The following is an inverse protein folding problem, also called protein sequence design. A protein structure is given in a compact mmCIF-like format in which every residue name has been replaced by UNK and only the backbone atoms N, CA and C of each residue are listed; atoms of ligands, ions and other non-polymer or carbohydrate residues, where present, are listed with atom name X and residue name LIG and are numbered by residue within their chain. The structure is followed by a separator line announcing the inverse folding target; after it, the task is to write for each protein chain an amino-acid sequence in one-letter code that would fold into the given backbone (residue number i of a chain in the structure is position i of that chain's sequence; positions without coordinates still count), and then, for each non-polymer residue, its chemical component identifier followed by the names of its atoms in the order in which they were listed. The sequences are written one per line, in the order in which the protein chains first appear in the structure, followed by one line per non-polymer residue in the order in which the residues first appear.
data_IF_248859505539
#
_entry.id   IF_248859505539
#
_cell.length_a   1.000
_cell.length_b   1.000
_cell.length_c   1.000
_cell.angle_alpha   90.00
_cell.angle_beta   90.00
_cell.angle_gamma   90.00
#
_symmetry.space_group_name_H-M   'P 1'
#
loop_
_entity.id
_entity.type
_entity.pdbx_description
1 polymer ?
#
# COMPACT_ATOMS: atom_id res chain seq x y z
N UNK A 1 -12.00 -25.31 -13.94
CA UNK A 1 -12.40 -24.02 -12.95
C UNK A 1 -11.00 -24.14 -12.47
N UNK A 2 -10.31 -23.03 -13.03
CA UNK A 2 -8.44 -23.12 -12.64
C UNK A 2 -9.36 -22.29 -11.02
N UNK A 3 -8.34 -22.43 -9.61
CA UNK A 3 -8.40 -21.76 -8.85
C UNK A 3 -7.25 -20.41 -9.10
N UNK A 4 -8.03 -19.24 -9.21
CA UNK A 4 -7.55 -17.62 -9.24
C UNK A 4 -6.13 -18.04 -8.19
N UNK A 5 -5.24 -17.14 -7.76
CA UNK A 5 -4.48 -17.09 -7.00
C UNK A 5 -4.95 -15.52 -5.92
N UNK A 6 -5.24 -15.88 -4.92
CA UNK A 6 -5.73 -15.01 -3.74
C UNK A 6 -5.16 -13.83 -3.96
N UNK A 7 -5.41 -12.65 -4.60
CA UNK A 7 -4.95 -11.45 -4.35
C UNK A 7 -5.09 -10.75 -5.94
N UNK A 8 -5.92 -11.44 -6.74
CA UNK A 8 -6.25 -10.84 -7.77
C UNK A 8 -7.65 -9.77 -8.12
N UNK A 9 -8.47 -9.95 -6.83
CA UNK A 9 -9.42 -8.85 -6.43
C UNK A 9 -9.13 -8.16 -5.49
N UNK A 10 -8.26 -7.65 -5.12
CA UNK A 10 -7.64 -6.62 -4.14
C UNK A 10 -7.12 -5.34 -5.72
N UNK A 11 -7.52 -4.32 -5.05
CA UNK A 11 -6.92 -3.10 -5.22
C UNK A 11 -5.59 -3.21 -5.74
N UNK A 12 -4.84 -3.27 -5.03
CA UNK A 12 -3.47 -3.64 -4.69
C UNK A 12 -2.32 -4.81 -5.74
N UNK A 13 -3.48 -6.17 -6.39
CA UNK A 13 -3.37 -7.17 -7.34
C UNK A 13 -2.19 -6.96 -8.28
N UNK A 14 -2.38 -5.58 -8.75
CA UNK A 14 -0.91 -5.54 -9.62
C UNK A 14 0.22 -5.54 -8.57
N UNK A 15 0.50 -5.28 -7.62
CA UNK A 15 2.05 -4.59 -6.95
C UNK A 15 1.68 -6.20 -6.62
N UNK A 16 1.22 -6.65 -5.63
CA UNK A 16 1.70 -7.91 -5.12
C UNK A 16 2.30 -8.81 -5.88
N UNK A 17 3.37 -9.66 -5.67
CA UNK A 17 4.12 -11.24 -6.22
C UNK A 17 3.01 -11.74 -6.61
N UNK A 18 3.37 -12.15 -7.71
CA UNK A 18 2.34 -13.57 -7.72
C UNK A 18 2.50 -14.94 -6.84
N UNK A 19 3.96 -15.08 -6.69
CA UNK A 19 4.06 -16.11 -5.73
C UNK A 19 3.58 -16.17 -4.44
N UNK A 20 2.96 -17.08 -3.78
CA UNK A 20 2.25 -17.13 -2.72
C UNK A 20 3.01 -17.17 -1.53
N UNK A 21 4.73 -17.35 -1.05
CA UNK A 21 5.63 -17.17 0.06
C UNK A 21 5.97 -15.89 -0.22
N UNK A 22 6.12 -15.12 -1.54
CA UNK A 22 6.49 -13.83 -1.63
C UNK A 22 5.41 -12.70 -1.42
N UNK A 23 4.28 -13.17 -1.84
CA UNK A 23 3.23 -12.20 -1.58
C UNK A 23 2.84 -11.90 0.20
N UNK A 24 2.74 -13.09 0.63
CA UNK A 24 2.51 -13.00 2.16
C UNK A 24 4.10 -12.09 3.03
N UNK A 25 5.16 -12.40 2.23
CA UNK A 25 6.61 -11.49 2.72
C UNK A 25 6.33 -10.28 2.59
N UNK A 26 5.61 -9.68 1.04
CA UNK A 26 5.89 -8.41 0.70
C UNK A 26 4.18 -8.24 1.60
N UNK A 27 3.34 -8.33 2.01
CA UNK A 27 2.05 -7.62 2.64
C UNK A 27 2.94 -7.55 3.84
N UNK A 28 3.52 -8.21 4.19
CA UNK A 28 4.22 -8.10 5.42
C UNK A 28 5.28 -6.99 5.89
N UNK A 29 6.08 -6.90 4.75
CA UNK A 29 7.15 -5.44 4.96
C UNK A 29 5.80 -4.71 4.63
N UNK A 30 5.17 -4.33 3.42
CA UNK A 30 4.30 -3.42 3.59
C UNK A 30 3.72 -2.56 4.51
N UNK A 31 2.99 -3.61 5.22
CA UNK A 31 2.78 -3.29 6.99
C UNK A 31 3.57 -2.64 8.04
N UNK A 32 4.37 -2.94 7.78
CA UNK A 32 5.82 -2.39 8.34
C UNK A 32 6.37 -1.09 8.29
N UNK A 33 6.53 -1.18 6.82
CA UNK A 33 6.89 -0.11 6.02
C UNK A 33 5.97 1.15 6.40
N UNK A 34 4.43 1.26 6.33
CA UNK A 34 3.41 1.72 6.54
C UNK A 34 3.48 2.83 8.37
N UNK A 35 4.05 1.45 9.06
CA UNK A 35 4.47 1.55 10.68
C UNK A 35 5.51 2.54 10.40
N UNK A 36 6.25 2.68 9.75
CA UNK A 36 7.76 3.02 10.23
C UNK A 36 8.29 4.61 8.99
N UNK A 37 8.26 5.35 10.34
CA UNK A 37 8.92 6.63 10.18
C UNK A 37 9.18 7.62 9.40
N UNK A 38 10.75 7.22 9.32
CA UNK A 38 11.83 7.28 8.53
C UNK A 38 10.87 6.46 6.84
N UNK A 39 10.50 5.57 6.59
CA UNK A 39 10.32 5.13 5.01
C UNK A 39 8.75 6.06 4.62
N UNK A 40 8.00 6.54 5.94
CA UNK A 40 6.98 7.23 5.45
C UNK A 40 7.25 8.62 5.18
N UNK A 41 8.44 8.93 5.24
CA UNK A 41 9.22 10.47 5.60
C UNK A 41 9.90 10.20 4.24
N UNK A 42 10.78 9.70 4.06
CA UNK A 42 11.28 9.19 2.54
C UNK A 42 9.84 9.36 1.22
N UNK A 43 8.76 8.40 1.62
CA UNK A 43 7.90 8.47 0.35
C UNK A 43 7.00 9.70 0.42
N UNK A 44 6.94 10.75 1.22
CA UNK A 44 6.44 12.06 1.16
C UNK A 44 7.31 13.01 0.99
N UNK A 45 8.54 12.63 1.10
CA UNK A 45 9.57 13.89 0.09
C UNK A 45 9.71 13.18 -1.10
N UNK A 46 9.72 12.03 -1.48
CA UNK A 46 9.82 11.87 -2.87
C UNK A 46 8.26 12.18 -4.04
N UNK A 47 7.36 11.72 -3.74
CA UNK A 47 6.31 11.98 -4.06
C UNK A 47 5.07 13.26 -3.50
N UNK A 48 5.60 14.05 -2.83
CA UNK A 48 4.99 15.18 -2.48
C UNK A 48 3.89 15.21 -1.55
N UNK A 49 3.48 13.60 -1.70
CA UNK A 49 2.11 13.41 -0.82
C UNK A 49 1.90 13.74 0.70
N UNK A 50 0.88 14.61 0.60
CA UNK A 50 0.70 15.33 2.05
C UNK A 50 -0.34 14.90 2.94
N UNK A 51 -1.02 13.89 2.26
CA UNK A 51 -2.66 13.32 2.88
C UNK A 51 -1.97 12.32 4.52
N UNK A 52 -2.61 12.44 5.45
CA UNK A 52 -2.88 11.63 6.41
C UNK A 52 -4.31 11.02 6.86
N UNK A 53 -4.12 10.05 7.72
CA UNK A 53 -5.47 8.94 7.44
C UNK A 53 -5.93 9.91 8.93
N UNK A 54 -7.51 10.54 8.50
CA UNK A 54 -8.47 10.66 9.43
C UNK A 54 -8.21 10.36 10.72
N UNK A 55 -8.04 11.18 11.70
CA UNK A 55 -8.21 11.24 13.37
C UNK A 55 -9.83 10.90 13.98
N UNK A 56 -11.13 10.96 13.94
CA UNK A 56 -12.08 10.94 13.68
C UNK A 56 -12.70 10.23 13.08
N UNK A 57 -14.07 9.40 13.62
CA UNK A 57 -14.51 8.35 12.71
C UNK A 57 -15.38 9.45 11.83
N UNK A 58 -15.35 10.31 11.68
CA UNK A 58 -16.48 11.40 10.94
C UNK A 58 -14.82 11.62 9.49
N UNK A 59 -14.01 11.53 9.84
CA UNK A 59 -12.63 12.05 9.10
C UNK A 59 -13.14 10.64 8.13
N UNK A 60 -12.53 9.68 8.84
CA UNK A 60 -12.02 8.16 8.27
C UNK A 60 -13.06 8.01 7.16
N UNK A 61 -14.83 7.89 7.67
CA UNK A 61 -15.56 7.63 6.36
C UNK A 61 -15.75 8.97 5.21
N UNK A 62 -15.08 10.32 5.31
CA UNK A 62 -14.70 11.00 4.39
C UNK A 62 -13.65 10.46 3.83
N UNK A 63 -12.46 9.81 4.10
CA UNK A 63 -11.40 9.27 3.54
C UNK A 63 -12.25 8.05 2.98
N UNK A 64 -13.25 7.63 3.24
CA UNK A 64 -13.46 6.19 2.56
C UNK A 64 -14.10 6.51 1.70
N UNK A 65 -15.11 7.54 1.66
CA UNK A 65 -15.76 8.16 0.58
C UNK A 65 -15.16 9.09 -0.78
N UNK A 66 -14.36 9.13 -0.60
CA UNK A 66 -13.46 10.13 -1.20
C UNK A 66 -12.66 8.92 -2.07
N UNK A 67 -12.48 7.92 -1.45
CA UNK A 67 -10.89 6.96 -2.15
C UNK A 67 -9.80 7.54 -1.77
N UNK A 68 -9.39 8.76 -0.81
CA UNK A 68 -8.16 9.57 -0.28
C UNK A 68 -7.15 8.36 0.53
N UNK A 69 -7.44 7.09 1.03
CA UNK A 69 -6.97 6.24 1.30
C UNK A 69 -6.59 5.32 0.88
N UNK A 70 -7.41 4.99 -0.10
CA UNK A 70 -6.82 3.73 -1.28
C UNK A 70 -6.07 4.28 -2.36
N UNK A 71 -6.21 5.52 -2.85
CA UNK A 71 -5.31 6.52 -3.67
C UNK A 71 -3.67 6.60 -2.33
N UNK A 72 -3.54 6.80 -1.23
CA UNK A 72 -2.79 6.69 -0.84
C UNK A 72 -2.05 5.63 -0.89
N UNK A 73 -2.75 4.75 -0.07
CA UNK A 73 -2.29 2.95 -0.22
C UNK A 73 -2.03 2.41 -1.69
N UNK A 74 -2.35 3.04 -2.70
CA UNK A 74 -2.14 2.50 -4.22
C UNK A 74 -0.48 3.14 -4.35
N UNK A 75 -0.72 4.94 -4.44
CA UNK A 75 0.51 5.03 -4.69
C UNK A 75 1.95 4.53 -3.53
N UNK A 76 1.27 4.47 -2.57
CA UNK A 76 2.58 3.63 -1.49
C UNK A 76 3.00 2.62 -1.60
N UNK A 77 1.92 1.82 -2.51
CA UNK A 77 2.95 0.30 -2.85
C UNK A 77 3.46 0.16 -4.14
N UNK A 78 3.22 1.66 -5.00
CA UNK A 78 4.01 1.67 -6.01
C UNK A 78 5.48 2.08 -5.96
N UNK A 79 5.55 3.18 -5.04
CA UNK A 79 7.12 3.76 -4.42
C UNK A 79 7.32 2.79 -3.89
N UNK A 80 6.62 1.81 -2.89
CA UNK A 80 7.34 1.13 -1.89
C UNK A 80 8.07 -0.44 -2.47
N UNK A 81 7.25 -0.92 -3.95
CA UNK A 81 8.03 -1.73 -4.76
C UNK A 81 9.02 -1.19 -5.65
N UNK A 82 9.52 -0.27 -6.11
CA UNK A 82 10.32 0.49 -6.61
C UNK A 82 11.97 0.81 -5.54
N UNK A 83 11.68 1.27 -4.45
CA UNK A 83 12.42 2.02 -3.36
C UNK A 83 12.86 1.11 -2.07
N UNK A 84 11.95 -0.30 -1.50
CA UNK A 84 12.16 -1.03 -0.79
C UNK A 84 11.65 -2.47 -1.30
N UNK A 85 11.23 -2.87 -1.36
CA UNK A 85 10.99 -4.35 -1.78
C UNK A 85 12.01 -5.10 -2.85
N UNK A 86 12.69 -3.68 -3.51
CA UNK A 86 12.98 -4.29 -5.13
C UNK A 86 12.40 -4.67 -5.57
N UNK A 87 11.71 -4.19 -7.00
CA UNK A 87 11.44 -4.92 -7.79
C UNK A 87 12.33 -6.40 -8.42
N UNK A 88 12.00 -7.44 -8.46
CA UNK A 88 13.13 -8.71 -9.04
C UNK A 88 13.93 -8.20 -10.50
#
# INVERSE_FOLDING_TARGET
MSRQPAGQDSFLGKYIPPDKPQAIAWVSCLRWALGNEDVLAQFRQDTGTRWVPGKGALDRMIDEATGADRAFIEAFAEWFNSNVWGEP
#
